data_IF_944415934710
#
_entry.id   IF_944415934710
#
_cell.length_a   1.000
_cell.length_b   1.000
_cell.length_c   1.000
_cell.angle_alpha   90.00
_cell.angle_beta   90.00
_cell.angle_gamma   90.00
#
_symmetry.space_group_name_H-M   'P 1'
#
loop_
_entity.id
_entity.type
_entity.pdbx_description
1 polymer ?
#
# COMPACT_ATOMS: atom_id res chain seq x y z
N UNK A 1 -17.83 4.49 -25.08
CA UNK A 1 -17.26 4.94 -23.32
C UNK A 1 -15.74 4.46 -23.23
N UNK A 2 -15.02 5.42 -22.49
CA UNK A 2 -13.53 4.85 -21.79
C UNK A 2 -13.56 4.10 -21.29
N UNK A 3 -12.63 3.22 -20.62
CA UNK A 3 -12.06 2.49 -20.22
C UNK A 3 -11.67 3.18 -18.42
N UNK A 4 -11.69 3.01 -17.56
CA UNK A 4 -11.05 3.41 -16.26
C UNK A 4 -9.69 3.43 -16.38
N UNK A 5 -8.91 2.62 -17.45
CA UNK A 5 -7.53 2.28 -17.34
C UNK A 5 -6.97 3.84 -18.87
N UNK A 6 -7.80 3.92 -19.55
CA UNK A 6 -7.83 5.30 -20.69
C UNK A 6 -8.19 5.97 -19.47
N UNK A 7 -8.93 6.41 -19.12
CA UNK A 7 -9.35 7.64 -18.11
C UNK A 7 -8.22 8.02 -17.21
N UNK A 8 -7.46 6.97 -16.48
CA UNK A 8 -6.38 6.89 -15.35
C UNK A 8 -5.05 7.51 -16.20
N UNK A 9 -4.81 7.00 -17.21
CA UNK A 9 -3.50 7.68 -18.48
C UNK A 9 -4.02 9.12 -18.28
N UNK A 10 -4.85 9.27 -18.72
CA UNK A 10 -5.25 11.19 -18.77
C UNK A 10 -5.20 12.22 -17.61
N UNK A 11 -5.57 11.10 -16.42
CA UNK A 11 -5.27 11.49 -15.00
C UNK A 11 -4.12 12.00 -15.25
N UNK A 12 -3.54 10.64 -15.37
CA UNK A 12 -1.55 11.01 -14.90
C UNK A 12 -0.71 12.05 -15.79
N UNK A 13 -1.12 11.99 -17.20
CA UNK A 13 -0.59 13.42 -18.33
C UNK A 13 -0.84 14.40 -18.05
N UNK A 14 -2.52 14.55 -17.68
CA UNK A 14 -2.83 16.35 -17.54
C UNK A 14 -3.63 16.98 -16.05
N UNK A 15 -3.52 16.02 -14.81
CA UNK A 15 -3.77 16.31 -13.74
C UNK A 15 -2.36 15.90 -12.40
N UNK A 16 -1.33 15.00 -12.74
CA UNK A 16 -0.35 14.36 -11.80
C UNK A 16 0.58 15.13 -12.22
N UNK A 17 1.62 16.15 -11.37
CA UNK A 17 2.61 16.28 -11.09
C UNK A 17 3.27 15.62 -10.39
N UNK A 18 4.07 14.98 -11.38
CA UNK A 18 5.69 13.94 -10.51
C UNK A 18 6.08 14.94 -10.07
N UNK A 19 6.68 16.36 -9.93
CA UNK A 19 7.60 17.11 -9.56
C UNK A 19 7.22 17.13 -7.99
N UNK A 20 5.83 16.90 -7.30
CA UNK A 20 5.87 16.98 -6.31
C UNK A 20 6.21 15.85 -5.22
N UNK A 21 6.67 14.60 -6.45
CA UNK A 21 6.85 13.41 -5.48
C UNK A 21 8.01 13.47 -4.51
N UNK A 22 8.76 14.49 -4.75
CA UNK A 22 9.93 14.45 -3.84
C UNK A 22 9.53 15.32 -2.54
N UNK A 23 8.92 16.12 -2.54
CA UNK A 23 7.64 17.01 -1.29
C UNK A 23 7.23 15.18 -0.61
N UNK A 24 6.25 14.43 -0.78
CA UNK A 24 5.89 13.35 -0.21
C UNK A 24 6.83 12.56 0.07
N UNK A 25 8.10 12.27 -0.49
CA UNK A 25 8.92 11.27 -0.38
C UNK A 25 9.92 12.02 0.89
N UNK A 26 9.88 13.34 1.16
CA UNK A 26 10.02 13.75 2.22
C UNK A 26 9.61 14.09 3.21
N UNK A 27 8.28 14.18 2.59
CA UNK A 27 7.00 14.06 4.02
C UNK A 27 6.95 12.69 4.59
N UNK A 28 7.03 11.71 3.76
CA UNK A 28 7.25 10.25 4.27
C UNK A 28 8.52 9.94 5.01
N UNK A 29 9.91 10.78 4.72
CA UNK A 29 10.78 10.29 5.43
C UNK A 29 11.59 9.07 4.48
N UNK A 30 11.42 9.26 2.98
CA UNK A 30 11.46 8.06 2.38
C UNK A 30 13.11 8.53 2.08
N UNK A 31 13.88 7.90 2.49
CA UNK A 31 15.80 8.23 1.87
C UNK A 31 16.25 7.36 0.61
N UNK A 32 15.87 6.23 0.42
CA UNK A 32 16.33 5.62 -0.02
C UNK A 32 15.94 5.96 -1.80
N UNK A 33 16.59 6.20 -2.73
CA UNK A 33 16.14 6.84 -3.87
C UNK A 33 15.62 5.81 -5.12
N UNK A 34 16.09 4.46 -4.51
CA UNK A 34 14.87 3.45 -5.72
C UNK A 34 13.79 3.49 -5.08
N UNK A 35 13.24 4.04 -3.84
CA UNK A 35 12.05 3.78 -3.12
C UNK A 35 11.33 5.08 -4.20
N UNK A 36 12.10 6.71 -4.05
CA UNK A 36 11.81 7.26 -4.70
C UNK A 36 11.61 7.33 -6.19
N UNK A 37 12.11 6.44 -6.89
CA UNK A 37 12.18 6.33 -8.38
C UNK A 37 10.91 5.44 -9.00
N UNK A 38 10.55 4.32 -7.71
CA UNK A 38 9.47 3.42 -8.20
C UNK A 38 8.53 3.74 -7.81
N UNK A 39 8.41 4.86 -6.79
CA UNK A 39 6.87 5.21 -6.69
C UNK A 39 6.61 6.02 -7.57
N UNK A 40 7.69 7.06 -8.33
CA UNK A 40 7.40 8.35 -9.82
C UNK A 40 6.90 7.07 -10.70
N UNK A 41 7.52 6.00 -11.00
CA UNK A 41 7.18 5.33 -12.06
C UNK A 41 6.30 4.77 -11.99
N UNK A 42 5.56 4.27 -11.05
CA UNK A 42 4.75 2.77 -10.81
C UNK A 42 3.33 3.91 -10.15
N UNK A 43 3.34 4.61 -9.76
CA UNK A 43 2.13 4.79 -8.85
C UNK A 43 1.61 6.73 -8.87
N UNK A 44 2.68 7.52 -8.56
CA UNK A 44 2.42 8.76 -8.34
C UNK A 44 2.69 9.82 -8.52
N UNK A 45 1.44 10.67 -8.14
CA UNK A 45 1.41 12.23 -8.87
C UNK A 45 0.82 13.10 -7.94
N UNK A 46 0.63 14.12 -7.75
CA UNK A 46 -0.03 15.01 -7.20
C UNK A 46 -1.61 15.49 -8.02
N UNK A 47 -2.42 15.57 -7.38
CA UNK A 47 -3.49 15.85 -8.52
C UNK A 47 -3.76 17.33 -8.17
N UNK A 48 -3.39 17.92 -9.63
CA UNK A 48 -4.01 19.59 -9.63
C UNK A 48 -5.27 19.66 -10.13
N UNK A 49 -6.12 20.99 -9.74
CA UNK A 49 -7.30 21.07 -10.32
C UNK A 49 -7.62 20.40 -11.42
N UNK A 50 -8.99 19.72 -12.34
CA UNK A 50 -9.23 20.04 -13.57
C UNK A 50 -10.19 21.20 -14.13
N UNK A 51 -10.27 21.63 -13.05
CA UNK A 51 -11.12 23.00 -13.68
C UNK A 51 -11.10 23.61 -14.59
N UNK A 52 -9.84 24.19 -14.84
CA UNK A 52 -10.24 24.52 -16.33
C UNK A 52 -10.32 23.72 -17.84
N UNK A 53 -10.25 22.54 -17.57
CA UNK A 53 -10.23 21.34 -18.71
C UNK A 53 -11.42 20.67 -18.81
N UNK A 54 -12.66 21.16 -19.49
CA UNK A 54 -14.04 20.96 -19.37
C UNK A 54 -14.35 19.15 -20.38
N UNK A 55 -13.20 18.75 -21.23
CA UNK A 55 -12.89 17.75 -21.97
C UNK A 55 -12.76 16.59 -20.77
N UNK A 56 -11.59 17.04 -20.20
CA UNK A 56 -11.02 16.13 -18.89
C UNK A 56 -12.15 15.75 -17.93
N UNK A 57 -13.26 17.10 -17.49
CA UNK A 57 -14.14 16.71 -16.88
C UNK A 57 -15.39 15.84 -17.14
N UNK A 58 -15.60 15.73 -18.39
CA UNK A 58 -16.65 15.21 -18.53
C UNK A 58 -15.94 13.78 -19.13
N UNK A 59 -14.94 13.53 -19.21
CA UNK A 59 -14.09 12.23 -18.76
C UNK A 59 -14.20 11.50 -17.81
N UNK A 60 -13.80 12.41 -16.47
CA UNK A 60 -14.11 11.46 -15.22
C UNK A 60 -15.48 11.66 -14.87
N UNK A 61 -16.51 12.21 -15.60
CA UNK A 61 -17.74 12.08 -15.19
C UNK A 61 -18.20 10.77 -15.68
N UNK A 62 -18.03 10.34 -16.97
CA UNK A 62 -18.54 8.91 -17.73
C UNK A 62 -17.85 8.10 -17.14
N UNK A 63 -16.96 7.79 -16.41
CA UNK A 63 -16.46 7.37 -15.08
C UNK A 63 -16.15 6.73 -13.73
N UNK A 64 -17.75 8.12 -13.45
CA UNK A 64 -17.80 7.92 -12.01
C UNK A 64 -16.80 8.77 -11.25
N UNK A 65 -15.86 9.54 -11.73
CA UNK A 65 -14.60 10.25 -10.98
C UNK A 65 -14.98 11.43 -10.08
N UNK A 66 -16.04 12.01 -10.36
CA UNK A 66 -16.77 13.41 -9.64
C UNK A 66 -18.06 12.79 -8.79
N UNK A 67 -17.46 13.89 -7.55
CA UNK A 67 -18.29 13.94 -6.90
C UNK A 67 -19.11 15.30 -6.90
N UNK A 68 -20.17 15.41 -7.09
CA UNK A 68 -21.00 16.75 -7.43
C UNK A 68 -20.35 17.62 -8.04
N UNK A 69 -19.55 16.97 -9.57
CA UNK A 69 -18.89 17.81 -10.68
C UNK A 69 -17.84 18.22 -9.76
N UNK A 70 -16.70 17.77 -8.96
CA UNK A 70 -16.07 17.94 -8.49
C UNK A 70 -14.76 16.80 -8.28
N UNK A 71 -13.40 16.73 -8.98
CA UNK A 71 -12.97 15.62 -8.69
C UNK A 71 -11.90 15.91 -6.96
N UNK A 72 -12.75 14.64 -6.67
CA UNK A 72 -12.69 14.99 -4.91
C UNK A 72 -10.60 14.50 -4.70
N UNK A 73 -10.19 14.32 -5.48
CA UNK A 73 -8.60 14.24 -5.46
C UNK A 73 -7.82 15.41 -5.92
N UNK A 74 -8.43 16.25 -6.05
CA UNK A 74 -7.55 17.38 -6.08
C UNK A 74 -6.43 17.88 -4.43
N UNK A 75 -5.18 18.06 -4.68
CA UNK A 75 -4.95 18.27 -3.57
C UNK A 75 -4.13 17.13 -2.95
N UNK A 76 -4.08 15.75 -2.86
CA UNK A 76 -3.57 14.84 -2.88
C UNK A 76 -2.61 14.37 -3.74
N UNK A 77 -1.68 12.99 -3.42
CA UNK A 77 -1.24 12.19 -3.80
C UNK A 77 -2.00 11.15 -4.24
N UNK A 78 -2.29 10.50 -5.67
CA UNK A 78 -3.30 9.73 -6.19
C UNK A 78 -2.62 8.32 -6.62
N UNK A 79 -3.32 7.83 -5.94
CA UNK A 79 -2.78 5.73 -5.97
C UNK A 79 -4.09 5.43 -6.72
N UNK A 80 -3.95 4.28 -8.03
CA UNK A 80 -4.86 3.45 -8.81
C UNK A 80 -4.81 2.13 -7.18
N UNK A 81 -5.94 2.24 -7.43
CA UNK A 81 -6.06 0.25 -6.76
C UNK A 81 -6.67 -0.65 -7.06
N UNK A 82 -6.14 -1.42 -7.71
CA UNK A 82 -6.25 -2.63 -9.19
C UNK A 82 -6.61 -3.87 -9.13
N UNK A 83 -7.89 -4.30 -9.67
CA UNK A 83 -8.59 -6.06 -9.12
C UNK A 83 -7.03 -6.69 -9.70
N UNK A 84 -7.29 -7.84 -9.15
CA UNK A 84 -6.40 -8.92 -9.07
C UNK A 84 -5.72 -9.39 -10.56
N UNK A 85 -6.55 -8.23 -11.63
CA UNK A 85 -6.14 -8.73 -12.86
C UNK A 85 -5.45 -7.63 -13.99
N UNK A 86 -5.12 -6.79 -12.46
CA UNK A 86 -4.48 -5.16 -12.97
C UNK A 86 -5.04 -4.53 -13.59
N UNK A 87 -6.45 -4.45 -13.76
CA UNK A 87 -7.30 -3.56 -14.13
C UNK A 87 -7.72 -2.74 -12.97
N UNK A 88 -7.69 -1.24 -13.39
CA UNK A 88 -8.40 -0.78 -12.34
C UNK A 88 -9.54 -0.11 -12.23
N UNK A 89 -9.67 -0.30 -10.56
CA UNK A 89 -11.07 -0.75 -9.27
C UNK A 89 -11.54 0.91 -9.71
N UNK A 90 -10.79 1.33 -8.67
CA UNK A 90 -10.82 3.13 -8.17
C UNK A 90 -9.46 3.61 -8.00
N UNK A 91 -9.70 5.16 -7.21
CA UNK A 91 -8.13 5.89 -6.89
C UNK A 91 -8.67 6.06 -5.82
N UNK A 92 -7.65 6.23 -5.19
CA UNK A 92 -7.45 6.83 -3.52
C UNK A 92 -6.68 7.69 -3.53
N UNK A 93 -6.74 8.89 -2.81
CA UNK A 93 -6.12 10.58 -2.45
C UNK A 93 -5.31 10.15 -1.41
N UNK A 94 -3.77 10.05 -1.12
CA UNK A 94 -3.56 10.21 0.21
C UNK A 94 -2.98 11.90 0.37
N UNK A 95 -3.09 12.47 1.81
CA UNK A 95 -2.49 13.78 2.18
C UNK A 95 -2.23 13.88 3.66
N UNK A 96 -1.75 14.77 3.76
CA UNK A 96 -1.13 15.16 5.31
C UNK A 96 -2.37 16.20 5.76
N UNK A 97 -3.00 15.09 6.78
CA UNK A 97 -3.93 15.73 8.07
C UNK A 97 -5.55 14.86 7.50
N UNK A 98 -6.32 15.59 7.74
CA UNK A 98 -7.69 14.93 7.62
C UNK A 98 -8.88 15.43 6.76
N UNK A 99 -9.47 14.09 5.91
CA UNK A 99 -9.25 13.05 5.90
C UNK A 99 -8.15 12.27 5.54
N UNK A 100 -6.72 11.31 5.70
CA UNK A 100 -5.55 11.18 5.63
C UNK A 100 -5.72 10.49 3.89
N UNK A 101 -6.54 9.59 3.90
CA UNK A 101 -7.42 8.77 2.91
C UNK A 101 -8.81 9.26 2.18
N UNK A 102 -8.95 9.67 1.18
CA UNK A 102 -9.84 9.66 0.00
C UNK A 102 -9.72 8.65 -0.94
N UNK A 103 -11.16 7.58 -0.99
CA UNK A 103 -11.01 6.95 -2.06
C UNK A 103 -12.33 7.28 -3.14
N UNK A 104 -12.42 7.27 -4.05
CA UNK A 104 -13.06 7.65 -4.79
C UNK A 104 -14.65 6.58 -5.03
N UNK A 105 -15.71 6.59 -4.42
CA UNK A 105 -16.93 5.44 -4.76
C UNK A 105 -16.98 5.25 -5.75
N UNK A 106 -16.90 3.85 -6.11
CA UNK A 106 -17.33 2.76 -7.58
C UNK A 106 -17.84 2.22 -6.51
N UNK A 107 -18.89 1.49 -7.86
CA UNK A 107 -19.86 0.61 -7.65
C UNK A 107 -19.02 -1.18 -7.66
N UNK A 108 -18.35 -0.89 -8.67
CA UNK A 108 -17.41 -2.17 -8.63
C UNK A 108 -16.66 -2.24 -7.61
N UNK A 109 -16.25 -1.61 -6.59
CA UNK A 109 -14.86 -0.97 -5.71
C UNK A 109 -15.96 -1.31 -3.78
N UNK A 110 -15.51 -2.06 -3.00
CA UNK A 110 -15.79 -2.03 -1.71
C UNK A 110 -14.05 -2.40 -1.11
N UNK A 111 -13.91 -1.46 0.00
CA UNK A 111 -12.59 -1.83 0.83
C UNK A 111 -12.30 -3.30 1.95
N UNK A 112 -14.03 -4.29 1.63
CA UNK A 112 -13.93 -5.28 2.46
C UNK A 112 -13.65 -6.15 1.60
N UNK A 113 -13.80 -6.11 -0.18
CA UNK A 113 -13.42 -7.29 -0.91
C UNK A 113 -12.05 -7.35 -1.58
N UNK A 114 -11.79 -5.86 -1.60
CA UNK A 114 -10.43 -5.54 -1.95
C UNK A 114 -9.24 -5.49 -1.63
N UNK A 115 -7.95 -6.10 -1.71
CA UNK A 115 -7.03 -5.81 -1.10
C UNK A 115 -5.66 -5.04 -2.45
N UNK A 116 -5.66 -3.99 -1.50
CA UNK A 116 -4.47 -3.50 -2.15
C UNK A 116 -3.13 -4.02 -2.87
N UNK A 117 -2.97 -3.82 -4.35
CA UNK A 117 -1.45 -4.12 -4.78
C UNK A 117 -1.64 -6.37 -5.16
N UNK A 118 -2.98 -6.12 -4.92
CA UNK A 118 -3.11 -7.61 -5.27
C UNK A 118 -2.60 -8.64 -6.48
N UNK A 119 -2.60 -7.60 -7.39
CA UNK A 119 -1.91 -7.84 -8.97
C UNK A 119 -0.90 -8.16 -8.65
N UNK A 120 0.18 -6.84 -8.49
CA UNK A 120 1.79 -7.04 -8.28
C UNK A 120 2.37 -8.09 -7.15
N UNK A 121 1.35 -8.23 -6.05
CA UNK A 121 1.67 -9.48 -5.10
C UNK A 121 1.48 -10.84 -5.60
N UNK A 122 1.12 -11.21 -6.98
CA UNK A 122 0.39 -12.25 -7.20
C UNK A 122 1.56 -12.69 -8.48
N UNK A 123 2.10 -11.41 -9.31
CA UNK A 123 2.93 -11.36 -10.14
C UNK A 123 4.38 -11.60 -9.68
N UNK A 124 5.30 -10.98 -8.12
CA UNK A 124 6.09 -11.38 -7.35
C UNK A 124 6.01 -12.27 -6.53
N UNK A 125 4.91 -12.52 -6.18
CA UNK A 125 4.98 -13.76 -5.90
C UNK A 125 5.34 -15.57 -6.52
N UNK A 126 4.75 -15.47 -7.70
CA UNK A 126 4.88 -16.51 -8.69
C UNK A 126 6.02 -16.41 -9.33
N UNK A 127 6.04 -15.19 -9.72
CA UNK A 127 6.70 -15.03 -11.37
C UNK A 127 8.05 -14.53 -10.77
N UNK A 128 8.31 -13.53 -9.54
CA UNK A 128 9.72 -12.76 -9.17
C UNK A 128 10.63 -13.73 -7.84
N UNK A 129 11.41 -13.34 -7.46
CA UNK A 129 11.90 -13.68 -6.24
C UNK A 129 11.83 -14.74 -5.84
N UNK A 130 12.53 -15.90 -6.34
CA UNK A 130 12.58 -16.90 -5.81
C UNK A 130 12.13 -16.94 -4.21
N UNK A 131 13.14 -16.31 -3.70
CA UNK A 131 13.24 -16.02 -2.10
C UNK A 131 11.70 -16.10 -1.42
N UNK A 132 10.91 -15.05 -2.02
CA UNK A 132 9.66 -15.15 -2.04
C UNK A 132 8.37 -16.19 -2.94
N UNK A 133 8.56 -16.96 -3.10
CA UNK A 133 7.85 -18.22 -4.25
C UNK A 133 6.78 -18.36 -3.05
N UNK A 134 5.19 -18.15 -3.83
CA UNK A 134 4.39 -18.78 -3.03
C UNK A 134 3.55 -18.22 -1.56
N UNK A 135 4.85 -17.07 -1.22
CA UNK A 135 4.83 -15.69 -0.28
C UNK A 135 3.88 -14.51 -0.69
N UNK A 136 3.21 -14.36 0.68
CA UNK A 136 2.67 -12.61 0.79
C UNK A 136 2.94 -12.22 1.92
N UNK A 137 3.27 -10.95 2.17
CA UNK A 137 3.35 -10.06 3.11
C UNK A 137 1.85 -9.17 3.60
N UNK A 138 1.13 -9.03 4.35
CA UNK A 138 -0.39 -8.79 4.54
C UNK A 138 -0.09 -7.51 5.47
N UNK A 139 0.05 -6.56 5.01
CA UNK A 139 -0.07 -5.05 5.71
C UNK A 139 -1.32 -4.30 5.97
N UNK A 140 -1.79 -2.94 7.24
CA UNK A 140 -2.67 -2.45 7.10
C UNK A 140 -2.68 -1.39 6.11
N UNK A 141 -1.77 -0.41 5.87
CA UNK A 141 -1.38 0.17 5.29
C UNK A 141 -0.93 0.33 3.82
N UNK A 142 -1.64 1.13 2.70
CA UNK A 142 -0.97 1.33 1.46
C UNK A 142 0.13 1.81 1.19
N UNK A 143 0.91 2.32 1.59
CA UNK A 143 2.78 2.66 1.89
C UNK A 143 3.33 1.90 2.42
N UNK A 144 2.79 1.06 3.21
CA UNK A 144 3.65 0.17 4.16
C UNK A 144 3.45 -1.21 2.34
N UNK A 145 2.72 -1.27 2.07
CA UNK A 145 2.77 -2.32 1.07
C UNK A 145 3.75 -1.81 -0.29
N UNK A 146 3.14 -0.71 -0.56
CA UNK A 146 4.28 0.11 -1.53
C UNK A 146 5.40 -0.07 -1.48
N UNK A 147 6.18 0.15 -0.04
CA UNK A 147 7.55 0.30 0.14
C UNK A 147 7.92 -0.86 0.42
N UNK A 148 7.42 -1.88 0.63
CA UNK A 148 7.47 -3.25 0.64
C UNK A 148 7.70 -3.67 -1.13
N UNK A 149 6.63 -3.26 -1.81
CA UNK A 149 7.07 -3.74 -3.18
C UNK A 149 7.93 -3.41 -3.77
N UNK A 150 8.57 -2.20 -3.68
CA UNK A 150 9.63 -1.49 -4.24
C UNK A 150 10.98 -2.20 -3.75
N UNK A 151 11.04 -2.57 -2.68
CA UNK A 151 12.12 -3.83 -2.44
C UNK A 151 11.72 -5.14 -2.84
N UNK A 152 10.71 -5.49 -4.09
CA UNK A 152 10.66 -6.54 -4.60
C UNK A 152 10.12 -7.85 -3.51
N UNK A 153 9.20 -7.39 -2.99
CA UNK A 153 8.70 -8.43 -1.42
C UNK A 153 6.93 -8.36 -2.17
N UNK A 154 6.70 -9.20 -2.17
CA UNK A 154 4.90 -9.38 -2.74
C UNK A 154 4.40 -9.10 -1.75
N UNK A 155 4.12 -7.97 -1.22
CA UNK A 155 3.05 -7.53 -0.33
C UNK A 155 1.57 -6.90 -0.77
N UNK A 156 0.65 -6.58 0.11
CA UNK A 156 -0.68 -6.31 -0.12
C UNK A 156 -1.18 -5.37 1.23
N UNK A 157 -2.13 -4.41 0.97
CA UNK A 157 -2.90 -3.86 2.23
C UNK A 157 -4.13 -4.38 2.09
N UNK A 158 -4.47 -4.58 3.66
CA UNK A 158 -5.65 -4.39 3.67
C UNK A 158 -6.44 -3.39 3.57
N UNK A 159 -6.28 -2.35 3.89
CA UNK A 159 -7.02 -0.95 3.26
C UNK A 159 -7.70 -0.08 4.36
N UNK A 160 -7.56 -0.72 5.80
CA UNK A 160 -8.34 -0.92 7.11
C UNK A 160 -8.01 -1.76 8.55
N UNK A 161 -8.30 -1.81 9.06
CA UNK A 161 -7.97 -2.77 10.24
C UNK A 161 -8.51 -4.44 10.70
N UNK A 162 -8.96 -4.39 9.24
CA UNK A 162 -9.96 -5.85 9.33
C UNK A 162 -9.39 -6.88 8.09
N UNK A 163 -9.56 -8.18 8.83
CA UNK A 163 -9.00 -9.26 7.79
C UNK A 163 -10.55 -10.01 7.40
N UNK A 164 -11.48 -9.53 6.77
CA UNK A 164 -12.86 -10.66 7.33
C UNK A 164 -12.73 -11.73 6.30
N UNK A 165 -13.62 -12.83 6.35
CA UNK A 165 -13.46 -13.74 5.67
C UNK A 165 -13.65 -14.26 4.42
N UNK A 166 -13.85 -12.70 3.59
CA UNK A 166 -13.94 -12.75 2.05
C UNK A 166 -12.18 -12.41 1.39
N UNK A 167 -11.81 -11.48 2.29
CA UNK A 167 -10.74 -11.16 2.30
C UNK A 167 -9.39 -12.28 2.86
N UNK A 168 -9.66 -13.32 3.59
CA UNK A 168 -8.90 -14.08 4.40
C UNK A 168 -9.00 -15.41 3.53
N UNK A 169 -10.21 -15.74 2.33
CA UNK A 169 -10.62 -16.72 1.47
C UNK A 169 -9.33 -16.26 0.20
N UNK A 170 -9.28 -15.44 -0.02
CA UNK A 170 -8.30 -14.81 -0.90
C UNK A 170 -6.56 -15.29 -0.57
N UNK A 171 -6.34 -15.23 0.38
CA UNK A 171 -5.02 -15.34 1.36
C UNK A 171 -4.63 -16.85 0.92
N UNK A 172 -5.53 -17.62 0.45
CA UNK A 172 -5.60 -19.23 0.98
C UNK A 172 -4.87 -19.58 -0.82
N UNK A 173 -4.56 -18.26 -1.71
CA UNK A 173 -3.69 -18.66 -2.74
C UNK A 173 -2.16 -18.51 -2.69
N UNK A 174 -1.94 -18.48 -1.26
CA UNK A 174 -0.29 -18.28 -0.87
C UNK A 174 0.05 -19.84 -0.03
N UNK A 175 1.26 -20.42 -0.68
CA UNK A 175 1.48 -21.05 0.59
C UNK A 175 2.20 -20.83 2.07
N UNK A 176 2.47 -19.19 2.24
CA UNK A 176 3.16 -18.50 3.26
C UNK A 176 2.19 -16.94 3.40
N UNK A 177 1.75 -17.06 4.40
CA UNK A 177 0.95 -15.38 4.66
C UNK A 177 1.79 -14.97 5.40
N UNK A 178 2.56 -13.90 5.77
CA UNK A 178 3.00 -13.27 6.69
C UNK A 178 2.48 -11.68 7.42
N UNK A 179 1.77 -11.94 8.24
CA UNK A 179 1.21 -10.82 8.68
C UNK A 179 1.77 -9.76 9.43
N UNK A 180 1.65 -8.28 9.16
CA UNK A 180 2.63 -6.96 9.75
C UNK A 180 1.45 -6.62 10.19
N UNK A 181 0.96 -6.19 11.12
CA UNK A 181 0.04 -5.33 11.64
C UNK A 181 0.39 -4.62 12.33
N UNK A 182 -0.10 -2.89 12.29
CA UNK A 182 0.59 -1.72 12.89
C UNK A 182 0.19 -2.25 14.23
N UNK A 183 1.77 -1.76 14.80
CA UNK A 183 1.73 -1.84 16.59
C UNK A 183 1.43 -0.64 17.15
N UNK A 184 -0.25 -0.36 16.95
CA UNK A 184 -0.92 0.62 17.68
C UNK A 184 -1.93 -0.01 18.48
N UNK A 185 -2.57 0.70 19.21
CA UNK A 185 -3.67 -0.21 19.91
C UNK A 185 -4.90 -0.78 19.15
N UNK A 186 -5.03 0.05 18.28
CA UNK A 186 -5.76 -0.26 17.14
C UNK A 186 -5.65 -1.97 16.73
N UNK A 187 -4.44 -1.82 15.93
CA UNK A 187 -3.79 -3.01 15.76
C UNK A 187 -3.79 -4.35 16.54
N UNK A 188 -2.98 -3.57 17.80
CA UNK A 188 -3.52 -4.92 18.53
C UNK A 188 -4.92 -5.32 19.23
N UNK A 189 -5.58 -4.44 19.23
CA UNK A 189 -6.97 -4.71 19.46
C UNK A 189 -8.02 -5.63 18.55
N UNK A 190 -7.40 -5.35 16.74
CA UNK A 190 -8.19 -5.54 15.81
C UNK A 190 -7.56 -7.37 15.53
N UNK A 191 -6.32 -7.48 16.41
CA UNK A 191 -5.73 -9.42 16.17
C UNK A 191 -6.46 -9.85 17.78
N UNK A 192 -6.50 -9.10 18.87
CA UNK A 192 -7.00 -9.89 19.92
C UNK A 192 -8.33 -10.19 19.76
N UNK A 193 -9.31 -9.46 19.35
CA UNK A 193 -10.71 -9.64 18.65
C UNK A 193 -10.69 -10.22 17.78
N UNK A 194 -9.69 -11.43 17.22
CA UNK A 194 -9.83 -12.27 16.00
C UNK A 194 -10.60 -11.29 14.66
N UNK A 195 -10.20 -10.25 14.60
CA UNK A 195 -10.61 -9.37 13.28
C UNK A 195 -9.91 -9.66 11.99
N UNK A 196 -8.48 -10.69 11.73
CA UNK A 196 -7.84 -10.98 10.89
C UNK A 196 -7.45 -12.20 10.90
N UNK A 197 -9.32 -12.54 9.91
CA UNK A 197 -9.78 -14.35 9.57
C UNK A 197 -8.42 -14.56 8.19
N UNK A 198 -7.20 -14.86 8.40
CA UNK A 198 -6.26 -15.65 7.93
C UNK A 198 -5.89 -17.06 8.18
N UNK A 199 -5.50 -17.75 7.31
CA UNK A 199 -5.04 -19.02 7.08
C UNK A 199 -4.33 -19.25 8.66
N UNK A 200 -4.70 -20.62 8.90
CA UNK A 200 -3.78 -21.17 10.34
C UNK A 200 -2.69 -21.11 10.37
N UNK A 201 -1.66 -21.14 9.37
CA UNK A 201 -0.41 -21.63 8.97
C UNK A 201 0.29 -20.02 9.12
N UNK A 202 -0.80 -18.64 9.12
CA UNK A 202 0.14 -17.28 9.08
C UNK A 202 1.11 -17.38 10.06
N UNK A 203 2.13 -16.24 9.58
CA UNK A 203 3.25 -15.68 10.99
C UNK A 203 2.22 -14.23 10.91
N UNK A 204 2.50 -14.21 12.25
CA UNK A 204 2.85 -12.99 12.74
C UNK A 204 3.99 -11.96 13.11
N UNK A 205 4.48 -11.03 12.45
CA UNK A 205 5.55 -10.27 12.82
C UNK A 205 4.72 -9.11 13.10
N UNK A 206 5.77 -8.69 14.55
CA UNK A 206 5.40 -7.00 14.83
C UNK A 206 6.88 -6.55 15.20
N UNK A 207 6.54 -5.44 14.99
CA UNK A 207 7.92 -4.08 14.56
C UNK A 207 7.81 -3.30 16.28
N UNK A 208 8.54 -3.88 16.87
CA UNK A 208 8.64 -3.20 18.12
C UNK A 208 8.82 -1.44 18.40
N UNK A 209 8.39 -1.17 18.57
CA UNK A 209 8.67 0.59 18.54
C UNK A 209 9.97 0.85 19.83
N UNK A 210 10.96 1.41 18.48
CA UNK A 210 12.20 1.73 19.27
C UNK A 210 12.98 3.06 18.42
N UNK A 211 13.75 3.81 19.53
CA UNK A 211 13.88 4.83 18.93
C UNK A 211 15.74 4.75 18.74
N UNK A 212 15.86 5.51 17.57
CA UNK A 212 17.66 5.31 17.64
C UNK A 212 17.75 6.57 17.40
N UNK A 213 19.19 7.07 17.89
CA UNK A 213 20.04 8.39 17.85
C UNK A 213 21.11 8.64 16.59
N UNK A 214 20.87 9.15 15.97
CA UNK A 214 21.89 9.11 14.93
C UNK A 214 23.00 10.88 14.93
N UNK A 215 23.83 10.92 15.99
CA UNK A 215 24.73 11.62 16.72
C UNK A 215 23.65 12.89 17.20
N UNK A 216 24.75 14.25 17.39
CA UNK A 216 23.68 15.63 18.15
C UNK A 216 22.32 15.90 17.35
N UNK A 217 21.01 15.87 18.02
CA UNK A 217 20.06 16.31 17.71
C UNK A 217 18.92 15.20 16.31
N UNK A 218 19.64 14.29 15.79
CA UNK A 218 18.81 13.45 14.89
C UNK A 218 18.85 12.17 15.38
N UNK A 219 16.95 12.23 16.08
CA UNK A 219 16.69 10.50 16.31
C UNK A 219 15.49 10.14 15.25
N UNK A 220 15.44 9.07 15.35
CA UNK A 220 14.13 8.53 14.37
C UNK A 220 12.98 7.15 14.64
N UNK A 221 12.28 7.08 15.48
CA UNK A 221 11.37 6.25 15.27
C UNK A 221 10.68 5.27 14.73
N UNK A 222 11.33 4.40 15.39
CA UNK A 222 10.81 2.82 14.15
C UNK A 222 9.76 2.65 15.10
N UNK A 223 8.30 2.67 14.56
CA UNK A 223 7.03 2.11 15.22
C UNK A 223 5.60 1.02 14.19
N UNK A 224 6.50 1.06 12.66
CA UNK A 224 5.74 0.47 11.73
C UNK A 224 6.82 -0.31 10.64
N UNK A 225 6.71 -0.83 9.93
CA UNK A 225 7.43 -1.24 8.75
C UNK A 225 7.93 -0.79 7.76
N UNK A 226 7.08 0.79 7.67
CA UNK A 226 7.58 1.78 6.77
C UNK A 226 8.43 2.42 7.12
N UNK A 227 8.16 2.52 8.52
CA UNK A 227 9.35 3.50 9.24
C UNK A 227 11.01 2.11 9.33
N UNK A 228 10.69 1.37 9.18
CA UNK A 228 11.72 0.08 9.48
C UNK A 228 12.48 0.38 8.15
N UNK A 229 11.88 0.14 7.19
CA UNK A 229 11.99 0.05 5.67
C UNK A 229 12.83 1.85 4.92
N UNK A 230 12.88 2.64 5.75
CA UNK A 230 12.98 4.28 5.83
C UNK A 230 14.34 4.14 6.07
N UNK A 231 14.42 3.27 7.65
CA UNK A 231 15.60 3.24 7.68
C UNK A 231 16.99 2.30 7.02
N UNK A 232 16.38 0.61 6.96
CA UNK A 232 17.15 -0.13 7.28
C UNK A 232 17.02 -0.55 5.55
N UNK A 233 16.22 -0.37 4.54
CA UNK A 233 15.86 -0.86 3.09
C UNK A 233 15.75 -2.34 2.76
N UNK A 234 16.76 -2.80 1.99
CA UNK A 234 17.02 -3.37 1.61
C UNK A 234 17.34 -4.92 3.16
N UNK A 235 17.35 -4.82 4.19
CA UNK A 235 17.79 -5.29 5.43
C UNK A 235 16.33 -6.00 5.53
N UNK A 236 15.25 -5.38 4.84
CA UNK A 236 13.92 -6.43 5.37
C UNK A 236 14.10 -7.52 4.75
N UNK A 237 14.69 -7.84 3.98
CA UNK A 237 15.02 -9.52 3.30
C UNK A 237 15.72 -10.41 4.52
N UNK A 238 16.57 -9.94 5.45
CA UNK A 238 16.81 -10.33 6.16
C UNK A 238 15.77 -10.98 7.74
N UNK A 239 15.40 -10.12 7.39
CA UNK A 239 13.71 -10.41 8.34
C UNK A 239 12.97 -11.24 7.86
N UNK A 240 12.34 -10.99 6.65
CA UNK A 240 11.30 -11.67 5.86
C UNK A 240 11.66 -13.17 5.29
N UNK A 241 13.41 -13.83 4.77
CA UNK A 241 12.95 -14.49 3.83
C UNK A 241 13.20 -16.15 5.14
N UNK A 242 14.00 -15.90 6.31
CA UNK A 242 13.67 -16.79 7.56
C UNK A 242 12.39 -17.38 7.57
N UNK A 243 11.08 -16.03 7.99
CA UNK A 243 9.80 -16.23 7.58
C UNK A 243 9.17 -17.25 7.07
N UNK A 244 9.06 -16.78 5.77
CA UNK A 244 9.20 -17.01 4.52
C UNK A 244 9.72 -19.15 4.23
N UNK A 245 10.70 -19.39 4.43
CA UNK A 245 10.79 -20.85 4.81
C UNK A 245 10.72 -21.36 5.82
N UNK A 246 10.20 -20.84 6.94
CA UNK A 246 9.45 -21.61 8.53
C UNK A 246 8.12 -22.01 8.04
N UNK A 247 7.91 -23.21 7.60
CA UNK A 247 6.44 -23.35 7.31
C UNK A 247 5.10 -23.45 8.88
N UNK A 248 5.81 -23.45 9.66
CA UNK A 248 5.20 -23.26 10.89
C UNK A 248 4.18 -22.20 10.96
N UNK A 249 3.05 -21.82 11.84
CA UNK A 249 2.29 -20.69 12.13
C UNK A 249 3.44 -20.16 13.21
N UNK A 250 4.25 -19.26 13.46
CA UNK A 250 5.28 -18.33 14.62
C UNK A 250 4.32 -16.82 14.48
N UNK A 251 4.37 -16.32 16.23
CA UNK A 251 4.55 -15.38 16.78
C UNK A 251 5.93 -14.65 16.58
N UNK A 252 6.56 -13.74 15.62
CA UNK A 252 8.04 -13.25 16.09
C UNK A 252 7.50 -11.93 16.23
N UNK A 253 8.49 -11.26 16.70
CA UNK A 253 9.02 -10.27 16.96
C UNK A 253 10.43 -9.63 16.83
N UNK A 254 10.06 -8.31 15.64
CA UNK A 254 11.11 -7.78 15.02
C UNK A 254 11.85 -6.34 16.56
N UNK A 255 12.96 -7.33 17.04
CA UNK A 255 13.67 -6.71 18.11
C UNK A 255 14.96 -6.24 17.54
N UNK A 256 14.65 -4.58 17.25
CA UNK A 256 15.95 -4.28 16.66
C UNK A 256 17.24 -3.46 16.98
#
# INVERSE_FOLDING_TARGET
MRTKEEVYELVKENLIDLTTVSEVATQRKYIHDEIKSYLVENYFGFATSPSVNIELMNVLDEVGWLDKGTFTLEGRVVVPIRNADGSIATLVGWRKGFPKYYTIADKDFSKESHWFNLDRALDKSFNGDSRYRGSVVVVEGIFDALHLDAYGVPAIATMGSDVNAYKGAVLNLFDKVICVPDNDKVGQKALLEKKWQVPTNSTFLYVEEKRYQFGEGLSFQVKDIDNFLSLFGSQIHEVLVPLVQNRGAVVERLVL
#
